data_IF_023521017212
#
_entry.id   IF_023521017212
#
_cell.length_a   1.000
_cell.length_b   1.000
_cell.length_c   1.000
_cell.angle_alpha   90.00
_cell.angle_beta   90.00
_cell.angle_gamma   90.00
#
_symmetry.space_group_name_H-M   'P 1'
#
loop_
_entity.id
_entity.type
_entity.pdbx_description
1 polymer ?
#
# COMPACT_ATOMS: atom_id res chain seq x y z
N UNK A 1 -4.71 -0.01 6.22
CA UNK A 1 -4.10 1.64 6.61
C UNK A 1 -3.81 1.88 8.01
N UNK A 2 -4.70 1.25 8.65
CA UNK A 2 -4.90 2.00 9.75
C UNK A 2 -3.72 1.12 10.77
N UNK A 3 -3.70 -0.45 10.94
CA UNK A 3 -2.67 -1.20 11.35
C UNK A 3 -1.37 -0.45 11.39
N UNK A 4 -1.07 -0.33 9.97
CA UNK A 4 0.77 -0.09 9.97
C UNK A 4 0.99 1.57 10.49
N UNK A 5 -0.04 2.30 10.57
CA UNK A 5 0.22 3.69 10.88
C UNK A 5 0.52 3.58 12.49
N UNK A 6 -0.63 2.82 12.99
CA UNK A 6 -0.83 2.16 14.76
C UNK A 6 0.16 1.71 15.08
N UNK A 7 0.90 0.93 14.15
CA UNK A 7 2.26 0.27 14.85
C UNK A 7 3.27 1.53 14.41
N UNK A 8 3.52 2.01 14.09
CA UNK A 8 4.47 3.11 13.19
C UNK A 8 3.74 4.64 13.44
N UNK A 9 3.66 4.98 14.12
CA UNK A 9 2.67 6.30 14.50
C UNK A 9 3.66 7.71 14.34
N UNK A 10 4.60 7.65 14.32
CA UNK A 10 6.12 8.84 14.38
C UNK A 10 6.56 8.98 13.27
N UNK A 11 6.60 7.71 12.31
CA UNK A 11 7.40 7.40 10.94
C UNK A 11 6.43 7.32 9.89
N UNK A 12 5.17 6.88 10.09
CA UNK A 12 4.61 6.81 9.09
C UNK A 12 2.77 7.92 8.67
N UNK A 13 3.21 9.28 8.18
CA UNK A 13 1.83 9.92 8.11
C UNK A 13 1.84 11.14 8.86
N UNK A 14 3.39 11.04 9.46
CA UNK A 14 3.35 11.87 10.12
C UNK A 14 4.07 13.19 10.10
N UNK A 15 3.53 14.55 9.98
CA UNK A 15 4.21 15.70 9.18
C UNK A 15 4.11 16.98 10.59
N UNK A 16 4.93 17.19 11.22
CA UNK A 16 4.67 18.58 12.22
C UNK A 16 3.45 18.02 13.57
N UNK A 17 2.68 18.41 13.56
CA UNK A 17 1.65 18.64 14.17
C UNK A 17 0.52 17.60 13.94
N UNK A 18 0.35 17.18 12.85
CA UNK A 18 -0.54 16.32 11.98
C UNK A 18 -0.32 14.79 11.83
N UNK A 19 -1.44 14.25 11.91
CA UNK A 19 -0.93 12.71 11.83
C UNK A 19 -1.75 12.11 11.55
N UNK A 20 -1.44 10.72 10.54
CA UNK A 20 -2.30 9.89 9.27
C UNK A 20 -2.35 10.78 7.99
N UNK A 21 -1.38 11.48 7.76
CA UNK A 21 -1.05 12.21 6.42
C UNK A 21 -1.32 11.39 5.53
N UNK A 22 -2.20 11.21 4.35
CA UNK A 22 -1.96 10.20 3.33
C UNK A 22 -2.80 11.12 2.31
N UNK A 23 -2.24 10.43 1.02
CA UNK A 23 -2.75 10.90 -0.10
C UNK A 23 -3.63 9.94 -0.76
N UNK A 24 -5.13 9.61 -1.28
CA UNK A 24 -5.61 8.53 -2.02
C UNK A 24 -6.05 8.83 -3.30
N UNK A 25 -5.87 7.79 -4.07
CA UNK A 25 -6.36 8.17 -4.82
C UNK A 25 -7.13 7.13 -5.83
N UNK A 26 -8.20 7.09 -6.44
CA UNK A 26 -8.93 5.69 -7.04
C UNK A 26 -8.42 5.11 -8.28
N UNK A 27 -8.54 3.77 -8.98
CA UNK A 27 -7.21 3.78 -9.77
C UNK A 27 -8.22 2.10 -10.35
N UNK A 28 -7.30 1.91 -11.20
CA UNK A 28 -7.47 0.53 -12.15
C UNK A 28 -6.18 -0.51 -11.79
N UNK A 29 -6.57 -1.75 -11.09
CA UNK A 29 -5.27 -2.23 -10.60
C UNK A 29 -5.43 -3.55 -11.72
N UNK A 30 -4.29 -4.19 -12.29
CA UNK A 30 -4.17 -4.95 -13.23
C UNK A 30 -3.26 -6.05 -12.63
N UNK A 31 -3.73 -7.54 -12.88
CA UNK A 31 -2.91 -8.58 -12.07
C UNK A 31 -2.98 -9.47 -13.36
N UNK A 32 -2.53 -10.88 -13.26
CA UNK A 32 -2.63 -12.27 -14.23
C UNK A 32 -1.79 -13.26 -13.40
N UNK A 33 -3.10 -14.09 -12.71
CA UNK A 33 -2.74 -14.87 -12.01
C UNK A 33 -2.17 -16.29 -12.12
N UNK A 34 -0.83 -16.46 -11.83
CA UNK A 34 0.20 -17.28 -12.13
C UNK A 34 0.06 -18.84 -12.80
N UNK A 35 0.01 -20.21 -13.12
CA UNK A 35 -0.36 -21.26 -13.11
C UNK A 35 -1.14 -22.20 -11.70
N UNK A 36 -0.48 -21.55 -10.83
CA UNK A 36 -0.56 -22.66 -9.70
C UNK A 36 -1.33 -21.52 -8.52
N UNK A 37 -1.68 -20.10 -9.20
CA UNK A 37 -2.20 -19.67 -8.40
C UNK A 37 -4.13 -19.76 -8.08
N UNK A 38 -4.49 -19.58 -6.96
CA UNK A 38 -5.70 -20.03 -6.82
C UNK A 38 -6.99 -18.90 -6.45
N UNK A 39 -7.12 -17.89 -7.31
CA UNK A 39 -7.55 -16.21 -6.85
C UNK A 39 -8.56 -16.62 -6.56
N UNK A 40 -9.44 -15.86 -5.47
CA UNK A 40 -10.47 -15.47 -5.42
C UNK A 40 -11.46 -14.88 -6.42
N UNK A 41 -10.38 -13.65 -7.46
CA UNK A 41 -10.79 -13.40 -8.56
C UNK A 41 -10.08 -13.32 -9.70
N UNK A 42 -10.64 -13.32 -10.78
CA UNK A 42 -9.80 -13.61 -12.26
C UNK A 42 -9.47 -15.19 -12.35
N UNK A 43 -8.93 -15.57 -13.63
CA UNK A 43 -8.56 -16.80 -14.19
C UNK A 43 -7.22 -16.94 -14.19
N UNK A 44 -6.24 -17.81 -14.09
CA UNK A 44 -5.09 -18.32 -14.01
C UNK A 44 -4.53 -18.01 -15.35
N UNK A 45 -3.39 -17.24 -15.51
CA UNK A 45 -3.05 -17.00 -16.94
C UNK A 45 -3.41 -16.19 -17.97
N UNK A 46 -4.73 -15.28 -17.37
CA UNK A 46 -5.31 -14.61 -17.85
C UNK A 46 -5.30 -13.04 -17.19
N UNK A 47 -4.95 -11.99 -18.39
CA UNK A 47 -4.94 -10.65 -18.00
C UNK A 47 -6.50 -10.24 -17.02
N UNK A 48 -6.34 -9.68 -15.83
CA UNK A 48 -7.92 -8.89 -15.55
C UNK A 48 -7.10 -7.83 -14.87
N UNK A 49 -8.16 -6.80 -14.76
CA UNK A 49 -8.48 -5.04 -14.23
C UNK A 49 -9.65 -5.58 -13.38
N UNK A 50 -9.75 -4.58 -12.00
CA UNK A 50 -10.42 -4.33 -11.13
C UNK A 50 -10.36 -2.89 -10.62
N UNK A 51 -11.37 -2.27 -10.94
CA UNK A 51 -11.29 -1.08 -9.71
C UNK A 51 -10.52 -1.30 -8.35
N UNK A 52 -9.32 -0.60 -7.70
CA UNK A 52 -9.09 -0.66 -6.94
C UNK A 52 -9.79 0.49 -5.75
N UNK A 53 -10.34 0.54 -4.88
CA UNK A 53 -10.45 1.92 -3.51
C UNK A 53 -9.56 2.60 -3.45
N UNK A 54 -8.49 2.67 -3.75
CA UNK A 54 -7.22 3.41 -3.85
C UNK A 54 -6.10 3.36 -3.54
N UNK A 55 -5.13 3.99 -4.56
CA UNK A 55 -3.90 3.71 -4.47
C UNK A 55 -3.57 4.51 -3.51
N UNK A 56 -2.71 4.46 -2.12
CA UNK A 56 -2.62 5.25 -0.81
C UNK A 56 -1.07 5.57 -1.05
N UNK A 57 -1.24 7.28 -0.69
CA UNK A 57 0.92 7.26 -0.71
C UNK A 57 0.44 8.05 0.62
N UNK A 58 1.72 7.85 1.28
CA UNK A 58 2.25 8.73 2.45
C UNK A 58 3.92 8.56 2.99
N UNK A 59 3.47 10.09 3.20
CA UNK A 59 5.47 10.18 3.86
C UNK A 59 5.61 9.64 4.88
N UNK A 60 7.00 9.49 4.34
CA UNK A 60 7.36 7.86 5.84
C UNK A 60 8.56 8.99 5.99
N UNK A 61 9.36 9.10 7.64
CA UNK A 61 9.50 10.06 8.11
C UNK A 61 11.35 8.62 8.77
N UNK A 62 12.00 8.47 8.51
CA UNK A 62 13.12 7.55 7.80
C UNK A 62 14.26 7.82 9.48
N UNK A 63 13.65 9.22 10.18
CA UNK A 63 14.51 9.97 10.98
C UNK A 63 16.52 9.89 10.29
N UNK A 64 16.50 10.05 8.91
CA UNK A 64 17.66 10.22 8.43
C UNK A 64 18.60 9.33 8.01
N UNK A 65 17.98 7.61 8.59
CA UNK A 65 18.76 6.05 8.54
C UNK A 65 18.26 5.71 6.83
N UNK A 66 17.53 6.29 5.63
CA UNK A 66 17.47 6.14 4.76
C UNK A 66 17.74 4.58 4.52
N UNK A 67 16.45 4.24 5.15
CA UNK A 67 16.30 2.52 5.04
C UNK A 67 15.43 2.30 4.28
N UNK A 68 15.14 1.16 3.47
CA UNK A 68 13.75 1.12 3.07
C UNK A 68 13.20 0.27 3.98
N UNK A 69 12.03 0.90 4.25
CA UNK A 69 10.73 0.19 5.42
C UNK A 69 10.45 -1.31 4.85
N UNK A 70 10.93 -2.31 4.26
CA UNK A 70 10.65 -3.28 3.79
C UNK A 70 9.82 -4.04 4.78
N UNK A 71 10.28 -3.91 5.80
CA UNK A 71 9.94 -5.22 6.78
C UNK A 71 8.50 -4.92 7.11
N UNK A 72 8.07 -3.43 6.93
CA UNK A 72 6.54 -3.14 6.99
C UNK A 72 5.77 -3.66 6.25
N UNK A 73 6.08 -4.29 4.94
CA UNK A 73 4.89 -5.04 4.05
C UNK A 73 4.64 -6.63 4.14
#
# INVERSE_FOLDING_TARGET
LDHFITKHPQELGKIDDYEQCAFITPGIGQFKPGPTANPIFGTVRTWKQVEEDGRVELVVNDQGAKVEFSNAI
#
